data_IF_729962613199
#
_entry.id   IF_729962613199
#
_cell.length_a   1.000
_cell.length_b   1.000
_cell.length_c   1.000
_cell.angle_alpha   90.00
_cell.angle_beta   90.00
_cell.angle_gamma   90.00
#
_symmetry.space_group_name_H-M   'P 1'
#
loop_
_entity.id
_entity.type
_entity.pdbx_description
1 polymer ?
#
# COMPACT_ATOMS: atom_id res chain seq x y z
N UNK A 1 5.29 0.52 -7.85
CA UNK A 1 6.11 -0.44 -6.68
C UNK A 1 5.61 0.44 -5.06
N UNK A 2 5.87 -0.27 -4.07
CA UNK A 2 5.07 0.15 -2.61
C UNK A 2 6.26 -0.61 -1.84
N UNK A 3 6.16 0.63 -0.61
CA UNK A 3 6.73 0.42 0.50
C UNK A 3 6.12 -0.41 1.55
N UNK A 4 6.18 -2.00 2.53
CA UNK A 4 5.64 -2.21 3.12
C UNK A 4 6.09 -1.83 4.19
N UNK A 5 4.86 -1.91 5.30
CA UNK A 5 5.13 -1.71 7.21
C UNK A 5 5.79 -3.08 7.38
N UNK A 6 6.27 -3.29 8.80
CA UNK A 6 6.76 -4.49 9.19
C UNK A 6 5.93 -5.43 9.12
N UNK A 7 4.94 -5.40 9.59
CA UNK A 7 3.93 -6.19 9.57
C UNK A 7 3.14 -7.19 8.25
N UNK A 8 3.74 -6.40 7.02
CA UNK A 8 3.11 -6.70 5.65
C UNK A 8 4.27 -7.60 5.19
N UNK A 9 5.64 -6.70 5.28
CA UNK A 9 6.84 -6.99 4.65
C UNK A 9 7.19 -8.48 5.19
N UNK A 10 7.18 -9.07 5.94
CA UNK A 10 7.33 -10.40 6.74
C UNK A 10 9.19 -10.76 6.61
N UNK A 11 10.07 -9.91 7.57
CA UNK A 11 11.19 -10.55 6.49
C UNK A 11 11.87 -10.74 5.44
N UNK A 12 11.21 -9.54 4.53
CA UNK A 12 11.17 -9.41 2.79
C UNK A 12 10.88 -10.88 2.06
N UNK A 13 10.36 -11.83 2.51
CA UNK A 13 9.39 -13.23 2.18
C UNK A 13 8.37 -12.79 1.01
N UNK A 14 8.01 -11.58 1.34
CA UNK A 14 6.91 -10.64 0.57
C UNK A 14 7.39 -10.11 -0.63
N UNK A 15 8.25 -9.67 -0.77
CA UNK A 15 9.70 -9.04 -1.95
C UNK A 15 8.72 -9.15 -2.81
N UNK A 16 8.74 -8.48 -4.41
CA UNK A 16 8.31 -8.89 -5.12
C UNK A 16 7.05 -9.47 -6.07
N UNK A 17 6.25 -9.60 -4.88
CA UNK A 17 4.88 -9.35 -4.78
C UNK A 17 4.09 -8.29 -4.93
N UNK A 18 2.86 -8.84 -5.93
CA UNK A 18 1.83 -7.57 -6.39
C UNK A 18 0.74 -8.14 -5.77
N UNK A 19 0.35 -6.65 -5.16
CA UNK A 19 -0.96 -6.11 -4.43
C UNK A 19 -1.87 -5.30 -5.35
N UNK A 20 -3.19 -5.50 -5.32
CA UNK A 20 -4.51 -4.84 -5.68
C UNK A 20 -4.70 -3.98 -4.63
N UNK A 21 -4.95 -2.50 -4.99
CA UNK A 21 -5.14 -1.50 -3.78
C UNK A 21 -6.80 -0.68 -4.21
N UNK A 22 -7.19 -0.71 -2.98
CA UNK A 22 -8.28 0.38 -3.33
C UNK A 22 -8.59 1.39 -2.54
N UNK A 23 -8.78 2.18 -2.67
CA UNK A 23 -9.07 3.37 -1.99
C UNK A 23 -10.66 2.94 -1.17
N UNK A 24 -10.99 3.29 0.21
CA UNK A 24 -12.24 3.16 1.29
C UNK A 24 -12.10 3.77 2.22
N UNK A 25 -13.48 4.57 2.45
CA UNK A 25 -14.32 4.80 3.51
C UNK A 25 -14.27 6.71 3.36
N UNK A 26 -13.49 6.88 1.92
CA UNK A 26 -13.81 8.03 1.76
C UNK A 26 -14.03 8.67 1.11
N UNK A 27 -15.79 8.92 0.50
CA UNK A 27 -15.86 9.80 -0.85
C UNK A 27 -15.44 10.45 -1.47
N UNK A 28 -14.84 11.57 -0.26
CA UNK A 28 -14.67 12.86 -1.37
C UNK A 28 -13.12 12.72 -1.74
N UNK A 29 -12.04 12.27 -1.06
CA UNK A 29 -11.07 12.01 -1.58
C UNK A 29 -10.64 10.75 -2.11
N UNK A 30 -11.54 9.63 -2.53
CA UNK A 30 -11.03 8.41 -3.00
C UNK A 30 -11.63 8.78 -4.48
N UNK A 31 -10.98 7.96 -5.33
CA UNK A 31 -11.64 8.27 -6.32
C UNK A 31 -12.52 6.52 -6.68
N UNK A 32 -13.69 6.84 -7.50
CA UNK A 32 -14.59 5.59 -7.42
C UNK A 32 -14.16 5.11 -8.41
N UNK A 33 -14.51 3.52 -8.49
CA UNK A 33 -14.42 2.24 -9.14
C UNK A 33 -12.75 2.41 -10.02
N UNK A 34 -11.94 3.15 -9.23
CA UNK A 34 -9.82 2.48 -9.57
C UNK A 34 -9.40 1.55 -8.40
N UNK A 35 -8.76 0.98 -8.85
CA UNK A 35 -7.66 0.05 -8.33
C UNK A 35 -6.23 0.41 -8.87
N UNK A 36 -5.58 0.23 -8.17
CA UNK A 36 -4.06 -0.07 -8.68
C UNK A 36 -3.14 -1.34 -8.19
N UNK A 37 -2.34 -1.98 -9.11
CA UNK A 37 -1.41 -2.71 -9.00
C UNK A 37 -0.17 -2.47 -8.62
N UNK A 38 0.18 -2.98 -7.81
CA UNK A 38 1.59 -2.61 -6.83
C UNK A 38 2.14 -3.21 -6.89
N UNK A 39 4.03 -3.49 -6.82
CA UNK A 39 4.58 -4.77 -6.47
C UNK A 39 5.59 -4.24 -5.29
N UNK A 40 5.46 -4.90 -4.19
CA UNK A 40 6.17 -5.03 -3.29
C UNK A 40 7.92 -5.06 -2.88
N UNK A 41 8.43 -3.66 -3.11
CA UNK A 41 9.94 -3.29 -3.34
C UNK A 41 10.94 -3.09 -2.59
N UNK A 42 9.95 -2.68 -1.46
CA UNK A 42 10.62 -1.34 -0.71
C UNK A 42 10.09 -1.86 0.88
N UNK A 43 10.81 -1.41 1.68
CA UNK A 43 10.58 -1.46 3.27
C UNK A 43 10.19 -0.26 4.03
N UNK A 44 8.98 -0.23 4.53
CA UNK A 44 8.85 0.92 5.25
C UNK A 44 9.46 0.52 6.69
N UNK A 45 10.78 0.94 7.32
CA UNK A 45 10.86 1.10 8.90
C UNK A 45 10.53 1.61 9.72
N UNK A 46 9.79 0.91 10.91
CA UNK A 46 9.15 1.46 11.50
C UNK A 46 9.81 2.38 12.55
N UNK A 47 9.10 3.41 13.22
CA UNK A 47 9.51 4.83 13.75
C UNK A 47 8.82 4.85 15.10
N UNK A 48 9.70 4.43 16.02
CA UNK A 48 8.87 3.82 17.53
C UNK A 48 9.17 5.23 18.36
N UNK A 49 9.35 6.12 18.02
CA UNK A 49 9.07 7.61 18.60
C UNK A 49 7.97 8.08 18.78
N UNK A 50 7.38 7.80 17.64
CA UNK A 50 6.07 7.80 17.83
C UNK A 50 4.64 6.47 17.92
N UNK A 51 3.57 7.00 18.63
CA UNK A 51 2.32 5.72 18.75
C UNK A 51 2.27 5.51 17.01
N UNK A 52 1.81 3.85 17.09
CA UNK A 52 0.94 3.09 16.10
C UNK A 52 -0.15 4.26 15.38
N UNK A 53 -0.53 4.92 15.88
CA UNK A 53 -1.79 5.88 15.56
C UNK A 53 -1.83 7.49 15.37
N UNK A 54 -0.31 7.87 16.05
CA UNK A 54 0.03 9.20 16.06
C UNK A 54 1.01 9.84 15.70
N UNK A 55 1.42 8.65 14.09
CA UNK A 55 2.25 9.18 13.06
C UNK A 55 3.44 7.99 12.61
N UNK A 56 3.30 6.59 14.03
CA UNK A 56 4.11 5.70 13.47
C UNK A 56 3.13 4.55 12.17
N UNK A 57 3.12 5.02 11.15
CA UNK A 57 1.86 4.20 10.85
C UNK A 57 2.75 3.05 10.27
N UNK A 58 3.99 2.75 10.20
CA UNK A 58 4.56 1.64 9.70
C UNK A 58 4.84 0.48 11.49
N UNK A 59 4.54 1.11 12.38
CA UNK A 59 4.93 0.49 13.41
C UNK A 59 4.04 -0.55 13.13
N UNK A 60 4.40 -1.86 14.10
CA UNK A 60 3.35 -2.87 14.08
C UNK A 60 2.13 -2.28 15.49
N UNK A 61 1.31 -2.98 15.00
CA UNK A 61 0.42 -3.75 14.66
C UNK A 61 0.10 -3.77 13.15
N UNK A 62 0.39 -1.99 12.46
CA UNK A 62 -0.46 -1.56 11.54
C UNK A 62 0.38 -2.57 10.24
N UNK A 63 -0.67 -2.56 9.65
CA UNK A 63 -0.82 -2.97 7.65
C UNK A 63 -0.48 -1.78 6.88
N UNK A 64 0.53 -1.04 6.56
CA UNK A 64 1.03 0.29 5.91
C UNK A 64 1.59 0.07 4.72
N UNK A 65 0.69 0.46 3.41
CA UNK A 65 1.56 0.58 2.27
C UNK A 65 2.23 2.13 1.74
N UNK A 66 3.54 2.34 1.72
CA UNK A 66 3.89 3.89 1.64
C UNK A 66 4.13 3.92 0.12
N UNK A 67 2.73 4.31 -0.93
CA UNK A 67 3.08 4.76 -1.93
C UNK A 67 3.86 5.77 -2.07
N UNK A 68 4.58 5.59 -3.63
CA UNK A 68 4.88 6.65 -4.39
C UNK A 68 3.37 7.83 -4.88
N UNK A 69 3.49 9.30 -4.61
CA UNK A 69 2.30 10.26 -4.89
C UNK A 69 2.01 9.65 -6.35
N UNK A 70 2.87 9.55 -7.40
CA UNK A 70 2.04 8.86 -8.57
C UNK A 70 1.13 7.96 -8.33
N UNK A 71 1.64 7.05 -8.06
CA UNK A 71 0.73 5.61 -7.70
C UNK A 71 -0.68 5.97 -6.95
N UNK A 72 -0.56 6.73 -5.65
CA UNK A 72 -1.34 7.43 -4.66
C UNK A 72 -2.58 7.96 -5.29
N UNK A 73 -2.36 9.05 -6.61
CA UNK A 73 -2.82 9.63 -7.24
C UNK A 73 -4.12 8.89 -7.79
N UNK A 74 -3.79 7.93 -8.40
CA UNK A 74 -4.20 7.03 -9.52
C UNK A 74 -5.56 6.55 -8.68
N UNK A 75 -5.60 6.33 -7.19
CA UNK A 75 -6.82 5.89 -6.55
C UNK A 75 -7.44 6.72 -5.50
N UNK A 76 -6.72 8.30 -4.95
CA UNK A 76 -7.20 8.94 -4.49
C UNK A 76 -6.28 10.51 -4.34
N UNK A 77 -7.26 11.37 -3.75
CA UNK A 77 -6.83 12.69 -4.27
C UNK A 77 -5.52 13.31 -2.85
N UNK A 78 -4.25 13.28 -3.13
CA UNK A 78 -3.08 13.37 -2.47
C UNK A 78 -3.13 14.20 -1.43
N UNK A 79 -4.01 15.09 -1.29
CA UNK A 79 -4.61 16.16 0.05
C UNK A 79 -4.65 15.34 0.92
N UNK A 80 -5.31 13.58 1.11
CA UNK A 80 -5.80 13.49 1.97
C UNK A 80 -4.48 12.90 2.62
N UNK A 81 -3.17 12.62 2.39
CA UNK A 81 -2.05 12.12 2.85
C UNK A 81 -2.50 10.37 3.45
N UNK A 82 -2.96 10.12 4.33
CA UNK A 82 -2.96 8.79 4.91
C UNK A 82 -4.89 8.42 5.22
N UNK A 83 -4.43 7.27 4.05
CA UNK A 83 -5.98 6.83 3.70
C UNK A 83 -6.37 5.45 3.95
N UNK A 84 -7.32 4.93 4.35
CA UNK A 84 -7.83 3.59 4.30
C UNK A 84 -7.81 3.28 3.20
N UNK A 85 -7.21 1.95 2.70
CA UNK A 85 -7.53 0.88 1.91
C UNK A 85 -7.79 -0.02 2.17
N UNK A 86 -8.08 -1.05 1.06
CA UNK A 86 -8.69 -2.44 1.10
C UNK A 86 -7.31 -3.20 0.20
N UNK A 87 -6.92 -4.39 0.73
CA UNK A 87 -6.20 -4.69 -0.49
C UNK A 87 -6.35 -6.23 -0.68
N UNK A 88 -5.80 -6.68 -2.12
CA UNK A 88 -5.64 -8.42 -1.79
C UNK A 88 -4.14 -8.65 -2.55
N UNK A 89 -3.34 -9.70 -1.95
CA UNK A 89 -2.26 -10.36 -2.52
C UNK A 89 -3.00 -11.30 -3.96
N UNK A 90 -2.05 -10.46 -5.40
CA UNK A 90 -2.33 -11.30 -6.22
C UNK A 90 -1.99 -12.59 -6.49
N UNK A 91 -2.68 -14.09 -6.92
CA UNK A 91 -2.31 -15.17 -7.22
C UNK A 91 -1.38 -15.07 -8.58
N UNK A 92 -0.30 -14.88 -8.91
CA UNK A 92 0.77 -14.61 -9.56
C UNK A 92 0.72 -15.64 -10.91
N UNK A 93 0.00 -15.74 -12.25
CA UNK A 93 0.25 -16.78 -13.20
C UNK A 93 1.55 -16.58 -13.74
N UNK A 94 2.09 -15.57 -13.61
CA UNK A 94 3.33 -15.31 -14.63
C UNK A 94 4.56 -14.74 -13.70
N UNK A 95 5.81 -14.61 -13.20
CA UNK A 95 6.59 -14.61 -11.86
C UNK A 95 6.88 -13.27 -12.09
N UNK A 96 7.26 -12.25 -12.76
CA UNK A 96 8.35 -10.99 -12.10
C UNK A 96 7.37 -9.72 -13.07
N UNK A 97 6.08 -9.61 -13.62
CA UNK A 97 5.53 -8.30 -13.97
C UNK A 97 3.82 -8.34 -13.53
N UNK A 98 4.11 -7.30 -12.21
CA UNK A 98 2.74 -6.48 -11.64
C UNK A 98 2.05 -5.90 -13.22
N UNK A 99 1.33 -6.28 -13.88
CA UNK A 99 0.46 -5.70 -14.77
C UNK A 99 -1.09 -5.46 -14.57
N UNK A 100 -1.49 -4.27 -14.19
CA UNK A 100 -2.80 -4.10 -14.06
C UNK A 100 -3.72 -3.82 -15.41
N UNK A 101 -4.25 -5.68 -15.58
CA UNK A 101 -4.82 -5.57 -16.94
C UNK A 101 -5.79 -4.24 -16.96
N UNK A 102 -5.82 -3.27 -18.16
CA UNK A 102 -6.58 -2.41 -18.55
C UNK A 102 -7.82 -2.96 -18.90
#
# INVERSE_FOLDING_TARGET
>A
TVGLSTTLFERGQICGACFELRCVDDLRNCIPGTSIIVTATNFCAPNFGFTADGGGHCNPPNKHFVLPIEAFEKIALWKAGNMAVQYRRMKQIVSYNCTSKA
#
